data_IF_235168906642
#
_entry.id   IF_235168906642
#
_cell.length_a   1.000
_cell.length_b   1.000
_cell.length_c   1.000
_cell.angle_alpha   90.00
_cell.angle_beta   90.00
_cell.angle_gamma   90.00
#
_symmetry.space_group_name_H-M   'P 1'
#
loop_
_entity.id
_entity.type
_entity.pdbx_description
1 polymer ?
#
# COMPACT_ATOMS: atom_id res chain seq x y z
N UNK A 1 0.89 -42.03 9.95
CA UNK A 1 -0.26 -42.38 8.29
C UNK A 1 -0.78 -41.22 8.33
N UNK A 2 0.16 -40.85 7.30
CA UNK A 2 -0.57 -39.49 6.66
C UNK A 2 -1.65 -40.08 5.67
N UNK A 3 -2.66 -39.71 5.75
CA UNK A 3 -3.65 -40.05 4.58
C UNK A 3 -3.45 -39.15 3.10
N UNK A 4 -2.50 -40.07 2.40
CA UNK A 4 -2.40 -39.78 0.53
C UNK A 4 -3.86 -39.17 0.08
N UNK A 5 -4.27 -38.40 0.65
CA UNK A 5 -5.21 -37.38 -0.30
C UNK A 5 -5.19 -37.13 -1.65
N UNK A 6 -5.78 -38.67 -2.48
CA UNK A 6 -5.44 -38.90 -4.04
C UNK A 6 -6.41 -37.74 -4.48
N UNK A 7 -5.71 -36.73 -5.00
CA UNK A 7 -6.46 -35.68 -5.74
C UNK A 7 -6.41 -36.00 -7.22
N UNK A 8 -7.83 -35.75 -7.93
CA UNK A 8 -7.91 -35.66 -9.30
C UNK A 8 -6.54 -35.11 -9.98
N UNK A 9 -5.94 -35.50 -10.52
CA UNK A 9 -4.80 -35.07 -11.77
C UNK A 9 -5.93 -34.20 -12.51
N UNK A 10 -5.01 -32.75 -13.21
CA UNK A 10 -5.39 -32.22 -14.02
C UNK A 10 -5.29 -32.46 -15.14
N UNK A 11 -6.65 -32.14 -16.33
CA UNK A 11 -6.71 -32.32 -17.53
C UNK A 11 -5.49 -31.42 -18.58
N UNK A 12 -4.38 -31.47 -18.30
CA UNK A 12 -3.39 -31.03 -18.58
C UNK A 12 -1.75 -31.51 -19.19
N UNK A 13 -1.63 -31.89 -20.17
CA UNK A 13 -0.08 -31.81 -20.48
C UNK A 13 1.16 -31.29 -20.46
N UNK A 14 0.89 -30.53 -19.99
CA UNK A 14 2.44 -30.01 -19.47
C UNK A 14 2.57 -30.33 -17.92
N UNK A 15 3.70 -30.78 -17.82
CA UNK A 15 4.59 -31.43 -17.02
C UNK A 15 4.76 -30.46 -15.77
N UNK A 16 5.56 -29.36 -16.23
CA UNK A 16 5.48 -28.76 -15.40
C UNK A 16 4.15 -27.63 -14.57
N UNK A 17 3.51 -27.86 -15.70
CA UNK A 17 2.13 -27.29 -14.40
C UNK A 17 1.69 -28.66 -13.84
N UNK A 18 1.29 -30.12 -13.98
CA UNK A 18 1.20 -31.11 -13.12
C UNK A 18 2.29 -30.67 -11.91
N UNK A 19 3.20 -30.67 -11.90
CA UNK A 19 4.79 -30.26 -10.85
C UNK A 19 3.88 -28.88 -9.89
N UNK A 20 3.41 -27.68 -10.44
CA UNK A 20 3.18 -26.53 -9.71
C UNK A 20 2.01 -27.29 -8.95
N UNK A 21 1.16 -27.56 -9.63
CA UNK A 21 -0.60 -27.87 -8.95
C UNK A 21 -0.85 -28.74 -7.84
N UNK A 22 0.47 -30.24 -7.54
CA UNK A 22 0.75 -31.44 -7.03
C UNK A 22 1.62 -30.45 -5.75
N UNK A 23 2.47 -28.93 -5.72
CA UNK A 23 2.55 -28.73 -4.94
C UNK A 23 1.47 -27.34 -4.66
N UNK A 24 0.33 -27.07 -4.82
CA UNK A 24 -0.23 -25.69 -3.99
C UNK A 24 -1.95 -26.78 -4.05
N UNK A 25 -2.00 -28.06 -4.27
CA UNK A 25 -3.52 -28.46 -4.29
C UNK A 25 -3.85 -28.85 -3.00
N UNK A 26 -2.97 -29.30 -2.15
CA UNK A 26 -2.93 -29.48 -0.78
C UNK A 26 -3.79 -28.28 0.00
N UNK A 27 -2.79 -27.37 -0.48
CA UNK A 27 -3.32 -25.77 0.13
C UNK A 27 -4.45 -25.41 -0.56
N UNK A 28 -4.79 -25.51 -1.57
CA UNK A 28 -6.07 -25.25 -2.21
C UNK A 28 -7.68 -25.89 -1.72
N UNK A 29 -7.12 -27.34 -1.29
CA UNK A 29 -8.47 -27.68 -0.82
C UNK A 29 -8.78 -27.69 0.68
N UNK A 30 -7.35 -26.90 1.41
CA UNK A 30 -7.79 -26.95 3.03
C UNK A 30 -8.45 -24.89 3.14
N UNK A 31 -8.43 -24.15 1.58
CA UNK A 31 -8.58 -22.75 1.37
C UNK A 31 -9.97 -22.47 0.86
N UNK A 32 -10.20 -23.55 0.06
CA UNK A 32 -11.31 -23.37 -1.07
C UNK A 32 -12.84 -24.13 -0.83
N UNK A 33 -14.03 -23.38 -0.80
CA UNK A 33 -14.58 -24.19 -0.93
C UNK A 33 -14.69 -25.48 -1.88
N UNK A 34 -15.87 -26.46 -1.55
CA UNK A 34 -16.10 -27.07 -3.03
C UNK A 34 -16.46 -26.50 -4.32
N UNK A 35 -17.10 -24.96 -4.11
CA UNK A 35 -17.26 -24.75 -5.24
C UNK A 35 -16.02 -23.85 -5.74
N UNK A 36 -15.50 -23.31 -4.96
CA UNK A 36 -14.42 -22.50 -5.43
C UNK A 36 -12.71 -23.29 -6.07
N UNK A 37 -13.34 -24.83 -5.53
CA UNK A 37 -11.67 -25.52 -5.70
C UNK A 37 -12.42 -25.85 -7.21
N UNK A 38 -13.78 -26.32 -7.55
CA UNK A 38 -13.97 -26.24 -8.98
C UNK A 38 -13.71 -25.38 -9.63
N UNK A 39 -14.19 -24.25 -9.30
CA UNK A 39 -13.60 -23.02 -9.95
C UNK A 39 -11.80 -22.96 -10.96
N UNK A 40 -10.95 -23.50 -9.41
CA UNK A 40 -9.60 -23.78 -9.25
C UNK A 40 -9.42 -24.41 -10.54
N UNK A 41 -9.87 -25.87 -10.44
CA UNK A 41 -9.67 -26.69 -11.48
C UNK A 41 -9.66 -26.42 -12.84
N UNK A 42 -11.00 -26.03 -13.06
CA UNK A 42 -10.84 -25.25 -14.46
C UNK A 42 -10.52 -24.19 -14.94
N UNK A 43 -10.19 -23.07 -13.83
CA UNK A 43 -9.18 -22.55 -14.36
C UNK A 43 -8.10 -22.61 -15.01
N UNK A 44 -7.48 -23.74 -14.51
CA UNK A 44 -5.81 -24.12 -14.37
C UNK A 44 -6.01 -24.86 -15.98
N UNK A 45 -6.78 -26.17 -15.93
CA UNK A 45 -7.33 -26.38 -17.40
C UNK A 45 -7.95 -25.98 -18.40
N UNK A 46 -8.27 -24.55 -18.41
CA UNK A 46 -8.38 -23.79 -19.09
C UNK A 46 -7.38 -22.96 -19.48
N UNK A 47 -6.88 -22.28 -18.77
CA UNK A 47 -5.33 -21.12 -18.85
C UNK A 47 -4.19 -22.29 -19.45
N UNK A 48 -3.87 -23.48 -19.24
CA UNK A 48 -3.24 -24.25 -19.83
C UNK A 48 -3.92 -24.95 -21.33
N UNK A 49 -4.84 -24.71 -21.74
CA UNK A 49 -5.40 -25.20 -23.08
C UNK A 49 -5.61 -23.99 -24.26
N UNK A 50 -5.65 -22.55 -23.56
CA UNK A 50 -5.79 -21.80 -24.90
C UNK A 50 -4.02 -21.15 -25.33
N UNK A 51 -3.32 -22.09 -25.48
CA UNK A 51 -1.84 -22.00 -26.17
C UNK A 51 -1.26 -21.22 -25.98
N UNK A 52 -0.74 -20.80 -24.91
CA UNK A 52 -0.28 -19.75 -24.58
C UNK A 52 0.77 -20.10 -23.30
N UNK A 53 1.07 -21.22 -23.52
CA UNK A 53 2.49 -21.75 -22.90
C UNK A 53 1.62 -22.25 -21.31
N UNK A 54 2.54 -22.79 -20.75
CA UNK A 54 2.31 -23.08 -19.10
C UNK A 54 2.48 -22.47 -18.22
N UNK A 55 3.16 -20.81 -18.36
CA UNK A 55 2.95 -19.48 -17.34
C UNK A 55 2.03 -19.46 -16.81
N UNK A 56 0.86 -19.05 -17.55
CA UNK A 56 -0.26 -18.79 -17.05
C UNK A 56 -1.09 -19.28 -16.09
N UNK A 57 -0.86 -20.88 -16.58
CA UNK A 57 -1.76 -21.76 -15.41
C UNK A 57 -0.41 -21.66 -14.39
N UNK A 58 0.63 -21.77 -14.43
CA UNK A 58 1.54 -21.51 -13.17
C UNK A 58 1.10 -20.64 -12.07
N UNK A 59 1.33 -19.22 -12.48
CA UNK A 59 0.69 -18.30 -12.18
C UNK A 59 -0.41 -18.03 -11.34
N UNK A 60 -1.76 -18.64 -11.75
CA UNK A 60 -2.51 -18.88 -11.59
C UNK A 60 -2.74 -20.13 -10.30
N UNK A 61 -2.41 -21.03 -10.66
CA UNK A 61 -1.74 -21.88 -9.13
C UNK A 61 -1.14 -21.60 -8.01
N UNK A 62 -0.44 -21.11 -8.04
CA UNK A 62 0.07 -20.42 -7.03
C UNK A 62 -0.58 -18.66 -6.79
N UNK A 63 -1.30 -18.44 -6.78
CA UNK A 63 -2.21 -17.29 -6.51
C UNK A 63 -3.56 -17.44 -5.94
N UNK A 64 -4.19 -17.98 -7.13
CA UNK A 64 -5.95 -18.63 -6.49
C UNK A 64 -6.54 -18.79 -5.79
N UNK A 65 -5.25 -19.95 -4.58
CA UNK A 65 -6.53 -20.75 -3.80
C UNK A 65 -6.27 -19.25 -2.56
N UNK A 66 -5.17 -18.12 -2.51
CA UNK A 66 -5.67 -17.06 -1.64
C UNK A 66 -6.63 -15.89 -2.08
N UNK A 67 -6.54 -15.86 -3.56
CA UNK A 67 -7.35 -15.30 -3.98
C UNK A 67 -9.03 -15.67 -3.67
N UNK A 68 -8.96 -16.89 -3.94
CA UNK A 68 -10.61 -17.45 -3.75
C UNK A 68 -11.09 -17.63 -2.14
N UNK A 69 -9.82 -17.77 -1.06
CA UNK A 69 -10.47 -18.26 0.46
C UNK A 69 -10.80 -16.79 0.53
N UNK A 70 -10.06 -15.11 0.02
CA UNK A 70 -10.05 -14.16 0.67
C UNK A 70 -11.50 -13.33 0.09
N UNK A 71 -11.71 -13.83 -1.06
CA UNK A 71 -13.12 -13.02 -1.97
C UNK A 71 -14.18 -13.99 -2.18
N UNK A 72 -14.24 -15.36 -1.92
CA UNK A 72 -14.95 -16.04 -1.78
C UNK A 72 -15.51 -16.70 -2.99
N UNK A 73 -16.60 -17.97 -3.54
CA UNK A 73 -16.85 -18.36 -4.38
C UNK A 73 -17.59 -17.44 -5.59
N UNK A 74 -17.11 -17.94 -6.57
CA UNK A 74 -17.21 -16.83 -8.27
C UNK A 74 -15.94 -16.07 -8.33
N UNK A 75 -15.09 -16.18 -7.22
CA UNK A 75 -14.10 -14.72 -7.49
C UNK A 75 -13.28 -15.30 -8.65
N UNK A 76 -12.70 -16.65 -8.37
CA UNK A 76 -11.80 -17.09 -9.38
C UNK A 76 -11.91 -17.38 -10.87
N UNK A 77 -13.38 -17.99 -11.04
CA UNK A 77 -13.92 -17.60 -12.23
C UNK A 77 -14.02 -16.33 -12.77
N UNK A 78 -14.25 -15.59 -12.28
CA UNK A 78 -14.15 -14.07 -12.44
C UNK A 78 -13.21 -13.46 -13.04
N UNK A 79 -12.12 -13.43 -12.36
CA UNK A 79 -10.52 -13.37 -12.48
C UNK A 79 -10.18 -14.22 -13.65
N UNK A 80 -10.23 -15.43 -13.93
CA UNK A 80 -10.24 -15.83 -15.15
C UNK A 80 -10.64 -15.11 -16.04
N UNK A 81 -12.20 -15.13 -16.62
CA UNK A 81 -12.82 -14.54 -17.45
C UNK A 81 -12.11 -13.23 -17.97
N UNK A 82 -11.90 -12.35 -16.78
CA UNK A 82 -11.31 -10.75 -16.89
C UNK A 82 -10.20 -10.91 -17.84
N UNK A 83 -9.10 -11.80 -17.54
CA UNK A 83 -7.40 -12.08 -17.20
C UNK A 83 -7.86 -12.63 -19.03
N UNK A 84 -9.06 -13.80 -19.48
CA UNK A 84 -9.07 -14.06 -20.82
C UNK A 84 -9.52 -13.01 -21.62
N UNK A 85 -10.70 -12.22 -21.34
CA UNK A 85 -11.37 -11.34 -22.02
C UNK A 85 -10.88 -10.15 -22.42
N UNK A 86 -10.22 -9.56 -21.75
CA UNK A 86 -9.57 -8.38 -21.31
C UNK A 86 -8.56 -8.24 -21.55
N UNK A 87 -7.39 -9.26 -21.38
CA UNK A 87 -6.38 -9.38 -21.28
C UNK A 87 -5.64 -10.55 -22.59
N UNK A 88 -5.99 -11.41 -21.95
CA UNK A 88 -4.85 -12.27 -22.97
C UNK A 88 -5.93 -12.40 -24.58
N UNK A 89 -6.89 -11.83 -24.86
CA UNK A 89 -7.38 -11.69 -26.11
C UNK A 89 -6.56 -10.57 -26.89
N UNK A 90 -6.31 -9.65 -26.63
CA UNK A 90 -5.53 -8.26 -27.26
C UNK A 90 -3.86 -8.17 -27.05
N UNK A 91 -3.08 -7.47 -27.71
CA UNK A 91 -2.17 -7.48 -27.57
C UNK A 91 -0.98 -7.20 -26.27
N UNK A 92 -1.99 -7.43 -24.97
CA UNK A 92 -1.41 -6.88 -23.75
C UNK A 92 -0.95 -8.64 -22.92
N UNK A 93 -1.73 -9.69 -23.72
CA UNK A 93 -1.52 -11.19 -23.47
C UNK A 93 -0.12 -11.16 -22.37
N UNK A 94 1.22 -10.47 -22.99
CA UNK A 94 2.13 -10.77 -21.88
C UNK A 94 2.50 -10.12 -20.66
N UNK A 95 1.28 -9.26 -20.23
CA UNK A 95 1.00 -8.55 -18.71
C UNK A 95 -0.01 -9.60 -17.30
N UNK A 96 -0.51 -10.85 -18.48
CA UNK A 96 -1.09 -11.61 -17.83
C UNK A 96 -0.80 -12.14 -16.79
N UNK A 97 1.02 -12.81 -16.51
CA UNK A 97 1.24 -13.39 -15.55
C UNK A 97 1.31 -12.69 -14.31
N UNK A 98 1.99 -11.15 -14.54
CA UNK A 98 2.02 -9.82 -13.82
C UNK A 98 0.31 -10.01 -13.04
N UNK A 99 -0.64 -9.91 -13.77
CA UNK A 99 -1.93 -9.80 -13.60
C UNK A 99 -2.35 -10.54 -12.47
N UNK A 100 -1.99 -11.74 -12.65
CA UNK A 100 -2.01 -12.61 -12.19
C UNK A 100 -1.58 -12.89 -10.23
N UNK A 101 0.04 -12.73 -10.86
CA UNK A 101 1.05 -12.45 -9.80
C UNK A 101 0.34 -11.73 -8.97
N UNK A 102 -0.04 -10.12 -9.08
CA UNK A 102 -0.92 -9.30 -8.35
C UNK A 102 -1.41 -9.39 -7.40
N UNK A 103 -2.70 -10.25 -7.21
CA UNK A 103 -3.54 -11.55 -6.44
C UNK A 103 -2.63 -11.15 -5.30
N UNK A 104 -1.56 -12.01 -4.67
CA UNK A 104 -0.98 -11.90 -3.75
C UNK A 104 -0.77 -10.53 -3.13
N UNK A 105 -0.73 -9.25 -3.86
CA UNK A 105 -0.35 -7.96 -3.57
C UNK A 105 -1.95 -7.59 -2.73
N UNK A 106 -2.89 -7.90 -3.83
CA UNK A 106 -4.27 -7.62 -4.21
C UNK A 106 -5.12 -7.86 -2.46
N UNK A 107 -5.15 -9.01 -2.58
CA UNK A 107 -5.56 -9.69 -1.21
C UNK A 107 -5.15 -9.42 0.23
N UNK A 108 -3.83 -8.49 0.19
CA UNK A 108 -3.59 -7.86 1.49
C UNK A 108 -3.82 -5.99 1.54
N UNK A 109 -4.76 -5.67 0.24
CA UNK A 109 -4.56 -4.11 0.74
C UNK A 109 -5.62 -4.06 0.35
N UNK A 110 -6.67 -4.86 -0.05
CA UNK A 110 -8.48 -4.34 -0.87
C UNK A 110 -8.77 -4.99 0.06
N UNK A 111 -10.30 -4.46 0.29
CA UNK A 111 -10.90 -5.15 1.06
C UNK A 111 -11.93 -6.29 -0.33
N UNK A 112 -12.84 -7.82 0.78
CA UNK A 112 -13.15 -8.70 0.31
C UNK A 112 -14.65 -8.28 -0.57
N UNK A 113 -14.85 -6.92 -0.71
CA UNK A 113 -16.15 -6.51 -1.63
C UNK A 113 -15.48 -5.69 -2.93
N UNK A 114 -14.47 -5.29 -2.71
CA UNK A 114 -13.62 -4.66 -4.12
C UNK A 114 -13.10 -5.35 -5.39
N UNK A 115 -12.99 -6.88 -5.15
CA UNK A 115 -13.04 -6.95 -6.36
C UNK A 115 -13.11 -6.91 -7.92
N UNK A 116 -14.35 -6.29 -7.87
CA UNK A 116 -14.85 -5.58 -8.75
C UNK A 116 -14.50 -4.15 -9.16
N UNK A 117 -14.20 -2.99 -7.90
CA UNK A 117 -13.47 -2.18 -8.01
C UNK A 117 -11.96 -2.12 -8.56
N UNK A 118 -11.38 -3.54 -8.34
CA UNK A 118 -9.62 -3.65 -8.68
C UNK A 118 -9.69 -3.82 -10.29
N UNK A 119 -10.87 -4.56 -10.95
CA UNK A 119 -10.74 -5.34 -12.52
C UNK A 119 -11.91 -3.91 -12.68
N UNK A 120 -12.24 -3.25 -12.52
CA UNK A 120 -12.71 -1.69 -13.10
C UNK A 120 -11.37 -1.37 -13.49
N UNK A 121 -10.94 -0.93 -12.18
CA UNK A 121 -8.93 -0.25 -12.45
C UNK A 121 -8.24 -0.57 -13.84
N UNK A 122 -8.11 -1.72 -13.40
CA UNK A 122 -7.16 -2.64 -14.46
C UNK A 122 -8.18 -2.33 -16.21
N UNK A 123 -9.38 -2.56 -15.83
CA UNK A 123 -9.95 -2.12 -17.60
C UNK A 123 -10.06 -1.10 -17.54
N UNK A 124 -10.24 0.12 -16.90
CA UNK A 124 -10.17 1.20 -17.47
C UNK A 124 -8.10 1.85 -17.51
N UNK A 125 -7.83 1.53 -17.15
CA UNK A 125 -6.41 1.28 -18.02
C UNK A 125 -6.17 0.99 -19.17
N UNK A 126 -6.49 -0.66 -19.34
CA UNK A 126 -6.31 -1.05 -20.46
C UNK A 126 -7.20 -0.35 -21.50
N UNK A 127 -8.41 0.27 -21.12
CA UNK A 127 -9.16 1.04 -22.47
C UNK A 127 -8.80 2.12 -22.70
N UNK A 128 -8.07 3.16 -22.10
CA UNK A 128 -7.13 4.16 -22.06
C UNK A 128 -5.73 3.79 -22.92
N UNK A 129 -5.34 2.71 -22.43
CA UNK A 129 -3.97 2.76 -23.07
C UNK A 129 -4.07 1.84 -23.96
N UNK A 130 -4.70 1.09 -24.55
CA UNK A 130 -4.69 0.10 -25.70
C UNK A 130 -5.35 0.80 -26.91
N UNK A 131 -3.70 0.99 -28.30
CA UNK A 131 -4.54 1.26 -29.30
C UNK A 131 -4.90 0.67 -30.66
N UNK A 132 -5.93 0.97 -31.23
CA UNK A 132 -6.36 0.62 -32.43
C UNK A 132 -5.71 1.62 -33.16
N UNK A 133 -4.85 1.41 -34.31
CA UNK A 133 -4.28 2.47 -35.34
C UNK A 133 -5.48 2.40 -36.87
N UNK A 134 -6.44 1.01 -36.73
CA UNK A 134 -7.71 0.92 -38.15
C UNK A 134 -8.78 0.38 -37.60
N UNK A 135 -9.04 0.73 -36.29
CA UNK A 135 -10.05 0.42 -35.60
C UNK A 135 -11.32 -0.73 -35.51
N UNK A 136 -10.21 -1.58 -36.15
CA UNK A 136 -10.79 -3.19 -36.19
C UNK A 136 -10.39 -4.22 -34.92
N UNK A 137 -8.77 -3.93 -35.36
CA UNK A 137 -8.13 -5.01 -33.69
C UNK A 137 -7.01 -3.55 -33.15
N UNK A 138 -7.23 -3.75 -32.15
CA UNK A 138 -6.06 -3.44 -31.07
C UNK A 138 -4.71 -3.86 -31.63
N UNK A 139 -3.43 -2.94 -32.14
CA UNK A 139 -2.74 -3.16 -33.15
C UNK A 139 -1.16 -3.12 -32.24
N UNK A 140 -1.83 -2.26 -30.94
CA UNK A 140 -0.64 -1.96 -30.16
C UNK A 140 -1.04 -2.66 -28.73
N UNK A 141 -0.16 -3.26 -27.72
CA UNK A 141 -0.28 -3.65 -25.98
C UNK A 141 0.12 -2.23 -25.75
N UNK A 142 -0.68 -1.89 -24.57
CA UNK A 142 -0.64 -1.04 -23.53
C UNK A 142 1.03 -0.89 -23.24
N UNK A 143 1.82 0.35 -23.49
CA UNK A 143 2.82 -0.38 -23.39
C UNK A 143 3.08 0.28 -22.04
N UNK A 144 2.17 0.71 -20.50
CA UNK A 144 2.16 0.67 -19.12
C UNK A 144 1.46 -0.24 -18.70
N UNK A 145 0.72 -1.11 -18.74
CA UNK A 145 -0.18 -2.01 -18.48
C UNK A 145 1.15 -2.69 -17.23
N UNK A 146 1.96 -3.19 -17.44
CA UNK A 146 3.16 -3.61 -17.07
C UNK A 146 3.67 -3.28 -15.91
N UNK A 147 4.14 -1.85 -16.21
CA UNK A 147 4.85 -0.63 -15.44
C UNK A 147 3.96 -0.41 -14.35
N UNK A 148 3.01 -0.72 -14.59
CA UNK A 148 1.51 -0.16 -13.26
C UNK A 148 1.50 -1.36 -12.81
N UNK A 149 1.35 -2.72 -12.69
CA UNK A 149 0.90 -3.80 -12.56
C UNK A 149 2.39 -4.33 -11.53
N UNK A 150 3.52 -3.84 -11.67
CA UNK A 150 5.03 -3.94 -11.08
C UNK A 150 5.10 -3.21 -10.23
N UNK A 151 4.29 -1.65 -10.13
CA UNK A 151 4.07 -0.65 -8.67
C UNK A 151 2.67 -1.50 -8.02
N UNK A 152 2.22 -2.34 -8.20
CA UNK A 152 0.82 -2.68 -7.96
C UNK A 152 0.49 -2.74 -6.14
N UNK A 153 1.52 -3.22 -5.32
CA UNK A 153 1.71 -2.84 -3.96
C UNK A 153 2.10 -1.29 -3.42
N UNK A 154 2.51 -0.74 -4.32
CA UNK A 154 2.88 0.37 -3.94
C UNK A 154 1.74 1.70 -4.18
N UNK A 155 1.10 1.06 -5.31
CA UNK A 155 0.01 2.07 -5.57
C UNK A 155 -1.33 1.55 -4.67
N UNK A 156 -1.41 0.19 -4.34
CA UNK A 156 -2.55 -0.06 -3.05
C UNK A 156 -2.41 -0.05 -1.87
N UNK A 157 -0.95 0.41 -1.39
CA UNK A 157 -0.45 0.73 0.39
C UNK A 157 -0.88 1.97 0.40
N UNK A 158 -0.68 2.64 -0.97
CA UNK A 158 -0.87 4.11 -0.48
C UNK A 158 -1.76 5.26 -1.20
N UNK A 159 -2.65 4.59 -2.20
CA UNK A 159 -3.82 4.98 -2.36
C UNK A 159 -4.69 4.47 -2.19
N UNK A 160 -5.64 5.43 -2.05
CA UNK A 160 -7.19 4.44 -2.11
C UNK A 160 -7.23 4.94 -4.46
N UNK A 161 -8.76 3.80 -4.16
CA UNK A 161 -9.13 3.75 -5.81
C UNK A 161 -9.02 4.74 -6.11
N UNK A 162 -9.57 5.90 -5.61
CA UNK A 162 -9.95 7.10 -6.24
C UNK A 162 -8.43 8.01 -6.35
N UNK A 163 -7.64 7.60 -5.30
CA UNK A 163 -6.00 8.55 -5.89
C UNK A 163 -5.75 8.00 -6.98
N UNK A 164 -5.98 6.18 -7.23
CA UNK A 164 -4.86 5.99 -8.46
C UNK A 164 -5.60 6.47 -9.41
N UNK A 165 -6.76 6.38 -9.65
CA UNK A 165 -7.48 6.85 -10.92
C UNK A 165 -7.26 8.22 -11.11
N UNK A 166 -7.05 8.97 -10.09
CA UNK A 166 -6.17 10.40 -10.74
C UNK A 166 -4.89 10.30 -10.69
N UNK A 167 -4.11 9.73 -10.60
CA UNK A 167 -2.83 9.63 -11.21
C UNK A 167 -2.80 8.90 -12.34
N UNK A 168 -3.78 7.78 -12.56
CA UNK A 168 -3.60 7.20 -14.17
C UNK A 168 -4.26 8.74 -15.47
N UNK A 169 -5.44 9.43 -14.83
CA UNK A 169 -5.59 10.50 -15.35
C UNK A 169 -4.72 11.68 -15.65
N UNK A 170 -3.64 11.80 -14.70
CA UNK A 170 -3.03 12.72 -15.23
C UNK A 170 -2.11 12.07 -16.15
N UNK A 171 -1.19 11.03 -15.70
CA UNK A 171 -0.54 10.25 -16.66
C UNK A 171 -1.07 10.39 -18.32
N UNK A 172 -2.47 9.89 -18.40
CA UNK A 172 -2.88 9.76 -19.48
C UNK A 172 -3.16 11.04 -19.97
N UNK A 173 -3.55 12.17 -19.59
CA UNK A 173 -3.76 13.47 -20.07
C UNK A 173 -2.42 13.79 -20.97
N UNK A 174 -0.92 14.21 -20.97
CA UNK A 174 0.05 14.23 -20.78
C UNK A 174 0.46 13.70 -21.59
N UNK A 175 0.74 12.03 -21.43
CA UNK A 175 1.26 11.25 -22.06
C UNK A 175 0.87 9.77 -23.07
N UNK A 176 -0.68 10.32 -23.47
CA UNK A 176 -1.26 8.99 -23.94
C UNK A 176 -0.76 8.66 -25.71
N UNK A 177 -0.38 10.02 -26.43
CA UNK A 177 0.34 9.74 -27.50
C UNK A 177 1.90 9.49 -27.30
N UNK A 178 2.16 9.17 -25.96
CA UNK A 178 3.89 8.88 -26.44
C UNK A 178 4.24 7.57 -25.43
N UNK A 179 4.16 6.30 -25.97
CA UNK A 179 4.14 5.04 -25.24
C UNK A 179 5.20 4.84 -24.53
N UNK A 180 6.64 5.38 -24.78
CA UNK A 180 7.36 5.38 -23.95
C UNK A 180 7.52 6.29 -23.01
N UNK A 181 7.07 7.69 -22.61
CA UNK A 181 7.13 8.50 -21.51
C UNK A 181 5.57 8.30 -20.65
N UNK A 182 4.90 7.25 -21.35
CA UNK A 182 3.94 6.66 -20.72
C UNK A 182 4.26 5.63 -19.79
N UNK A 183 5.20 4.34 -20.06
CA UNK A 183 5.74 3.63 -19.68
C UNK A 183 5.94 4.52 -18.35
N UNK A 184 7.54 5.13 -18.62
CA UNK A 184 8.47 5.90 -17.64
C UNK A 184 7.39 6.61 -16.39
N UNK A 185 6.10 7.16 -16.92
CA UNK A 185 5.20 7.69 -16.02
C UNK A 185 4.73 6.34 -14.84
N UNK A 186 4.12 5.48 -15.59
CA UNK A 186 3.35 4.20 -14.92
C UNK A 186 4.22 4.17 -14.03
N UNK A 187 6.16 3.69 -14.48
CA UNK A 187 6.56 2.96 -13.82
C UNK A 187 7.50 3.67 -12.11
N UNK A 188 6.47 4.39 -11.93
CA UNK A 188 6.95 5.67 -10.69
C UNK A 188 8.46 6.15 -10.85
N UNK A 189 9.30 6.35 -12.02
CA UNK A 189 10.79 6.43 -12.44
C UNK A 189 10.64 8.19 -12.56
N UNK A 190 9.41 9.09 -13.58
CA UNK A 190 9.36 9.91 -13.40
C UNK A 190 9.30 10.86 -12.37
N UNK A 191 9.95 12.12 -11.93
CA UNK A 191 9.78 13.50 -11.14
C UNK A 191 8.22 13.68 -11.18
N UNK A 192 7.33 13.84 -11.92
CA UNK A 192 6.04 14.19 -12.45
C UNK A 192 5.00 13.07 -11.46
N UNK A 193 5.55 11.95 -12.01
CA UNK A 193 4.70 10.62 -11.65
C UNK A 193 4.98 10.61 -10.20
N UNK A 194 5.98 10.29 -9.08
CA UNK A 194 6.43 10.80 -8.44
C UNK A 194 5.12 11.75 -7.49
N UNK A 195 5.08 12.80 -8.09
CA UNK A 195 4.86 14.22 -7.40
C UNK A 195 3.47 14.01 -7.64
N UNK A 196 3.13 13.86 -8.49
CA UNK A 196 1.13 13.05 -8.50
C UNK A 196 0.65 12.41 -7.67
N UNK A 197 1.34 11.09 -7.79
CA UNK A 197 1.56 9.86 -6.85
C UNK A 197 1.46 10.69 -5.66
N UNK A 198 2.46 11.10 -5.07
CA UNK A 198 2.52 11.95 -3.34
C UNK A 198 0.95 12.85 -3.45
N UNK A 199 0.91 13.78 -4.10
CA UNK A 199 -0.56 14.17 -3.68
C UNK A 199 -2.31 13.36 -3.61
N UNK A 200 -2.42 12.43 -4.53
CA UNK A 200 -3.35 11.56 -4.35
C UNK A 200 -3.00 10.69 -2.74
N UNK A 201 -2.09 10.75 -2.14
CA UNK A 201 -1.75 9.73 -0.86
C UNK A 201 -3.06 10.13 0.19
N UNK A 202 -3.51 9.36 1.08
CA UNK A 202 -4.56 9.67 1.84
C UNK A 202 -3.91 10.11 3.01
N UNK A 203 -4.54 11.28 3.22
CA UNK A 203 -4.41 12.02 4.71
C UNK A 203 -4.14 13.51 3.78
N UNK A 204 -3.79 13.88 5.13
CA UNK A 204 -3.53 15.12 5.18
C UNK A 204 -1.95 16.25 4.91
N UNK A 205 -1.64 16.26 3.34
CA UNK A 205 -0.52 16.55 3.40
C UNK A 205 0.59 18.47 3.99
N UNK A 206 1.34 17.87 4.88
CA UNK A 206 2.00 18.86 5.43
C UNK A 206 2.10 20.32 4.51
N UNK A 207 2.32 19.95 3.34
CA UNK A 207 2.50 21.43 2.55
C UNK A 207 1.22 22.29 2.27
N UNK A 208 -0.13 21.28 2.86
CA UNK A 208 -1.44 21.83 2.99
C UNK A 208 -1.69 22.90 3.84
N UNK A 209 -0.93 22.52 5.17
CA UNK A 209 -1.30 23.00 6.44
C UNK A 209 -0.01 23.96 6.79
N UNK A 210 0.81 24.07 6.53
CA UNK A 210 2.05 24.95 6.55
C UNK A 210 2.01 26.04 6.97
N UNK A 211 1.00 26.46 6.83
CA UNK A 211 0.75 28.38 6.50
C UNK A 211 0.39 28.49 8.12
N UNK A 212 -1.19 27.64 8.35
CA UNK A 212 -1.20 27.75 9.61
C UNK A 212 -0.37 27.09 11.07
N UNK A 213 -0.01 26.11 10.45
CA UNK A 213 1.28 25.60 11.75
C UNK A 213 2.33 26.69 12.20
N UNK A 214 2.69 27.57 10.65
CA UNK A 214 3.43 28.54 11.13
C UNK A 214 2.92 29.31 12.07
N UNK A 215 1.80 29.71 11.71
CA UNK A 215 1.17 31.14 12.83
C UNK A 215 0.63 30.51 14.25
N UNK A 216 0.27 28.61 14.13
CA UNK A 216 0.68 28.18 15.31
C UNK A 216 1.62 28.49 16.16
N UNK A 217 2.99 27.96 15.90
CA UNK A 217 4.17 28.17 16.66
C UNK A 217 4.54 29.60 17.10
N UNK A 218 4.17 30.42 15.62
CA UNK A 218 4.04 31.65 16.23
C UNK A 218 3.80 32.82 17.62
N UNK A 219 1.94 32.34 17.75
CA UNK A 219 0.84 32.50 18.43
C UNK A 219 1.38 32.11 19.70
N UNK A 220 1.41 30.61 19.97
CA UNK A 220 1.50 30.23 21.01
C UNK A 220 3.02 30.69 21.60
N UNK A 221 4.11 29.83 21.30
CA UNK A 221 5.78 29.76 21.43
C UNK A 221 6.51 30.99 21.09
N UNK A 222 5.92 31.85 19.97
CA UNK A 222 6.91 33.32 19.77
C UNK A 222 8.05 32.35 18.98
N UNK A 223 7.80 30.97 18.71
CA UNK A 223 9.31 30.14 17.70
C UNK A 223 8.89 30.77 15.99
N UNK A 224 9.85 30.27 14.99
CA UNK A 224 9.69 30.42 14.00
C UNK A 224 10.60 29.08 13.46
N UNK A 225 10.05 28.44 13.41
CA UNK A 225 10.82 26.49 13.35
C UNK A 225 11.28 26.93 11.92
N UNK A 226 11.94 26.33 10.94
CA UNK A 226 11.30 25.73 9.56
C UNK A 226 11.34 24.32 9.49
N UNK A 227 10.45 23.55 8.54
CA UNK A 227 10.11 22.22 8.66
C UNK A 227 11.07 21.90 7.44
N UNK A 228 11.60 20.13 7.63
CA UNK A 228 11.46 19.58 6.77
C UNK A 228 11.21 18.32 6.59
N UNK A 229 9.76 18.10 5.90
CA UNK A 229 8.60 16.85 5.62
C UNK A 229 10.12 16.11 5.33
N UNK A 230 9.92 14.64 5.76
CA UNK A 230 10.17 13.80 5.10
C UNK A 230 9.20 12.75 4.46
N UNK A 231 9.44 12.33 3.86
CA UNK A 231 8.32 10.72 3.09
C UNK A 231 8.36 9.32 3.61
N UNK A 232 7.70 8.84 4.23
CA UNK A 232 8.18 7.81 5.20
C UNK A 232 8.44 6.73 4.03
N UNK A 233 7.74 6.77 2.98
CA UNK A 233 7.47 5.67 2.00
C UNK A 233 8.70 5.49 1.15
N UNK A 234 9.09 6.86 0.69
CA UNK A 234 10.22 7.00 -0.37
C UNK A 234 11.33 7.23 0.13
N UNK A 235 11.48 7.73 1.40
CA UNK A 235 13.18 7.83 1.98
C UNK A 235 13.23 6.93 3.34
N UNK A 236 13.78 6.10 2.59
CA UNK A 236 14.75 4.88 3.91
C UNK A 236 15.59 5.58 4.56
N UNK A 237 15.13 6.57 5.41
CA UNK A 237 15.68 7.42 6.54
C UNK A 237 15.61 5.95 7.61
N UNK A 238 16.95 5.68 8.09
CA UNK A 238 17.56 4.85 9.46
C UNK A 238 16.55 5.18 10.96
N UNK A 239 15.81 6.44 10.53
CA UNK A 239 15.13 7.07 12.38
C UNK A 239 13.82 7.96 11.73
N UNK A 240 12.80 7.12 11.42
CA UNK A 240 11.07 7.56 11.50
C UNK A 240 10.95 8.12 12.69
N UNK A 241 12.01 9.17 13.47
CA UNK A 241 11.21 9.75 14.70
C UNK A 241 11.01 11.20 13.79
N UNK A 242 10.22 11.75 14.41
CA UNK A 242 9.90 13.57 14.13
C UNK A 242 11.39 13.90 15.20
N UNK A 243 11.93 14.76 14.97
CA UNK A 243 13.38 15.63 15.63
C UNK A 243 13.59 17.42 15.20
N UNK A 244 13.47 17.98 16.07
CA UNK A 244 14.20 19.38 15.70
C UNK A 244 15.42 19.83 16.34
N UNK A 245 16.31 19.87 15.06
CA UNK A 245 17.65 19.97 15.39
C UNK A 245 17.66 21.34 14.40
N UNK A 246 18.89 22.68 14.73
CA UNK A 246 19.44 23.40 13.99
C UNK A 246 18.24 24.25 13.34
N UNK A 247 17.36 24.57 14.06
CA UNK A 247 16.48 25.34 14.14
C UNK A 247 14.93 24.88 12.33
N UNK A 248 15.27 23.35 12.61
CA UNK A 248 14.22 22.58 11.60
C UNK A 248 13.78 21.39 12.37
N UNK A 249 12.26 21.79 12.24
CA UNK A 249 12.11 20.62 12.29
C UNK A 249 11.25 19.51 11.49
N UNK A 250 11.93 18.00 11.78
CA UNK A 250 11.59 16.90 10.61
C UNK A 250 10.72 16.16 11.05
N UNK A 251 9.63 16.48 10.27
CA UNK A 251 8.31 15.54 10.56
C UNK A 251 7.84 14.66 8.94
N UNK A 252 6.99 13.71 9.20
CA UNK A 252 5.93 13.02 7.92
C UNK A 252 5.57 14.35 7.39
N UNK A 253 5.65 13.67 6.14
CA UNK A 253 4.77 14.63 4.99
C UNK A 253 3.18 14.41 4.72
N UNK A 254 2.25 13.71 5.78
CA UNK A 254 1.48 12.77 5.55
C UNK A 254 1.23 12.74 6.81
N UNK A 255 -0.23 12.97 7.14
CA UNK A 255 -0.97 12.62 8.56
C UNK A 255 -2.57 12.26 8.26
N UNK A 256 -3.07 11.13 8.83
CA UNK A 256 -4.26 10.75 8.63
C UNK A 256 -5.16 10.91 9.82
N UNK A 257 -6.48 10.98 9.81
CA UNK A 257 -6.97 10.59 11.29
C UNK A 257 -6.47 9.73 12.09
N UNK A 258 -5.95 9.74 13.28
CA UNK A 258 -5.79 8.80 14.75
C UNK A 258 -6.45 9.60 15.84
N UNK A 259 -7.02 7.97 16.64
CA UNK A 259 -8.31 7.87 17.54
C UNK A 259 -9.59 9.20 17.67
N UNK A 260 -9.87 10.22 16.32
CA UNK A 260 -10.60 11.03 15.78
C UNK A 260 -10.19 12.42 16.18
N UNK A 261 -8.91 12.09 16.54
CA UNK A 261 -8.13 13.35 16.28
C UNK A 261 -7.33 13.60 14.43
N UNK A 262 -8.19 14.51 13.96
CA UNK A 262 -7.59 14.98 12.33
C UNK A 262 -6.24 15.19 12.80
N UNK A 263 -5.86 15.17 11.14
CA UNK A 263 -4.50 15.35 10.90
C UNK A 263 -3.51 16.56 11.36
N UNK A 264 -4.73 17.54 10.95
CA UNK A 264 -4.22 18.99 11.13
C UNK A 264 -3.95 18.71 12.94
N UNK A 265 -4.64 19.00 13.64
CA UNK A 265 -4.47 18.34 15.11
C UNK A 265 -3.41 17.58 15.50
N UNK A 266 -2.87 16.60 14.58
CA UNK A 266 -1.79 15.42 14.83
C UNK A 266 -0.68 16.57 14.53
N UNK A 267 -0.59 17.15 13.70
CA UNK A 267 0.78 18.05 13.25
C UNK A 267 0.60 19.26 14.66
N UNK A 268 -0.27 19.46 15.26
CA UNK A 268 -0.27 20.63 15.92
C UNK A 268 0.53 19.95 17.96
N UNK A 269 0.08 18.79 17.63
CA UNK A 269 0.27 17.84 18.56
C UNK A 269 1.97 17.59 18.57
N UNK A 270 2.31 17.32 17.33
CA UNK A 270 4.03 17.22 17.52
C UNK A 270 4.47 18.14 17.04
N UNK A 271 4.23 19.07 16.53
CA UNK A 271 5.32 20.29 16.76
C UNK A 271 5.06 21.18 17.83
N UNK A 272 3.72 21.51 18.78
CA UNK A 272 3.80 21.80 20.31
C UNK A 272 5.14 20.59 21.37
N UNK A 273 5.17 19.25 21.00
CA UNK A 273 5.78 18.65 21.90
C UNK A 273 7.16 18.83 21.31
N UNK A 274 7.44 18.78 20.11
CA UNK A 274 8.57 19.71 19.76
C UNK A 274 9.14 20.52 20.25
N UNK A 275 8.63 21.52 20.09
CA UNK A 275 8.70 23.15 20.49
C UNK A 275 9.41 22.87 22.42
N UNK A 276 8.05 21.93 23.10
CA UNK A 276 8.12 21.78 24.31
C UNK A 276 9.90 21.05 25.11
N UNK A 277 10.27 20.29 24.09
CA UNK A 277 11.51 19.82 24.66
C UNK A 277 12.48 20.60 23.85
N UNK A 278 12.31 21.13 22.81
CA UNK A 278 13.31 22.85 22.77
C UNK A 278 12.99 23.92 24.02
N UNK A 279 12.70 24.26 24.49
CA UNK A 279 12.22 24.93 25.40
C UNK A 279 12.53 24.61 27.02
N UNK A 280 11.93 23.17 27.40
CA UNK A 280 11.94 22.14 28.36
C UNK A 280 13.28 21.44 28.91
N UNK A 281 13.78 21.22 27.67
CA UNK A 281 15.07 19.77 28.16
C UNK A 281 16.04 20.63 27.82
N UNK A 282 17.14 19.69 28.38
CA UNK A 282 18.60 20.24 28.36
C UNK A 282 19.18 19.14 27.70
N UNK A 283 20.10 18.92 26.85
CA UNK A 283 20.80 18.19 26.36
C UNK A 283 21.69 17.43 27.50
N UNK A 284 21.87 15.90 27.37
CA UNK A 284 22.44 15.01 28.24
C UNK A 284 23.39 13.92 27.25
N UNK A 285 24.65 13.53 28.02
CA UNK A 285 25.29 12.59 27.76
C UNK A 285 25.39 11.67 28.21
N UNK A 286 25.17 10.60 27.02
CA UNK A 286 24.17 9.35 26.92
C UNK A 286 24.82 8.36 27.47
N UNK A 287 26.19 8.69 27.01
CA UNK A 287 27.55 7.54 27.37
C UNK A 287 27.79 6.39 27.88
N UNK A 288 26.57 6.39 29.34
CA UNK A 288 26.60 5.46 29.97
C UNK A 288 25.22 4.97 30.55
N UNK A 289 24.33 5.08 29.82
CA UNK A 289 22.89 4.98 29.96
C UNK A 289 22.67 3.28 29.31
N UNK A 290 22.12 2.54 30.03
CA UNK A 290 21.25 0.95 29.15
C UNK A 290 20.21 1.11 28.68
N UNK A 291 20.24 0.44 27.33
CA UNK A 291 18.59 1.03 26.84
C UNK A 291 17.55 1.31 27.16
N UNK A 292 17.43 0.47 28.44
CA UNK A 292 15.57 0.44 29.18
C UNK A 292 16.46 2.09 29.98
N UNK A 293 17.03 2.44 30.87
CA UNK A 293 17.10 3.58 31.31
C UNK A 293 16.93 4.54 30.32
N UNK A 294 17.17 4.39 29.57
CA UNK A 294 17.06 5.62 27.98
C UNK A 294 16.07 5.87 27.83
N UNK A 295 15.39 4.59 27.70
CA UNK A 295 13.39 4.46 27.14
C UNK A 295 12.94 5.09 28.36
N UNK A 296 13.28 4.42 29.19
CA UNK A 296 11.91 5.45 30.80
C UNK A 296 12.68 6.60 30.71
N UNK A 297 13.67 7.47 30.39
CA UNK A 297 14.21 8.52 30.47
C UNK A 297 13.74 9.31 29.80
N UNK A 298 13.49 9.35 27.87
CA UNK A 298 12.58 9.64 27.37
C UNK A 298 10.97 9.75 27.52
N UNK A 299 10.99 8.24 27.90
CA UNK A 299 9.27 8.76 28.41
C UNK A 299 8.75 9.17 29.78
N UNK A 300 9.62 9.49 30.47
CA UNK A 300 9.14 10.54 31.68
C UNK A 300 9.88 11.70 31.15
N UNK A 301 10.55 12.29 30.10
CA UNK A 301 10.55 13.67 29.79
C UNK A 301 10.32 13.89 28.91
N UNK A 302 9.39 13.21 28.29
CA UNK A 302 8.06 13.38 27.32
C UNK A 302 6.98 13.79 28.15
N UNK A 303 6.77 13.40 28.79
CA UNK A 303 6.05 13.45 30.04
C UNK A 303 5.84 14.89 30.71
N UNK A 304 7.07 14.98 31.01
CA UNK A 304 7.52 16.19 31.89
C UNK A 304 7.69 17.65 31.21
N UNK A 305 7.95 17.34 29.55
CA UNK A 305 7.42 18.73 29.08
C UNK A 305 6.55 18.92 28.51
N UNK A 306 5.35 17.85 27.87
CA UNK A 306 4.05 17.95 27.61
C UNK A 306 3.17 18.47 29.44
N UNK A 307 3.76 18.50 30.35
CA UNK A 307 2.87 18.61 31.67
C UNK A 307 3.33 19.86 31.80
N UNK A 308 4.37 20.47 31.48
CA UNK A 308 5.16 22.00 31.84
C UNK A 308 4.67 22.79 30.49
N UNK A 309 3.94 22.38 29.34
CA UNK A 309 3.56 22.65 28.39
C UNK A 309 2.00 22.49 28.77
N UNK A 310 1.31 21.82 29.48
CA UNK A 310 -0.03 22.01 29.71
C UNK A 310 -0.58 23.14 30.86
N UNK A 311 0.44 23.48 31.71
CA UNK A 311 0.50 24.50 32.74
C UNK A 311 0.22 25.70 31.55
N UNK A 312 0.62 26.20 30.89
CA UNK A 312 0.78 27.16 30.10
C UNK A 312 -0.29 27.33 28.79
N UNK A 313 -0.66 26.08 28.40
CA UNK A 313 -1.68 25.52 27.42
C UNK A 313 -2.45 24.77 27.75
N UNK A 314 -3.70 24.97 28.63
CA UNK A 314 -4.39 23.89 28.90
C UNK A 314 -5.07 23.10 28.19
N UNK A 315 -5.27 23.76 27.24
CA UNK A 315 -5.99 22.62 26.02
C UNK A 315 -5.05 21.65 24.93
N UNK A 316 -3.95 21.65 24.97
CA UNK A 316 -2.93 20.60 24.51
C UNK A 316 -3.09 19.08 25.44
N UNK A 317 -3.84 19.30 26.75
CA UNK A 317 -4.03 18.19 27.40
C UNK A 317 -4.92 17.26 27.05
N UNK A 318 -6.24 17.78 26.86
CA UNK A 318 -6.92 16.80 25.78
C UNK A 318 -6.58 16.00 24.59
N UNK A 319 -5.84 17.13 23.86
CA UNK A 319 -5.21 16.63 22.30
C UNK A 319 -4.19 15.48 22.18
N UNK A 320 -3.13 15.74 23.49
CA UNK A 320 -2.05 14.70 23.40
C UNK A 320 -2.44 13.23 24.04
N UNK A 321 -3.84 13.57 25.15
CA UNK A 321 -4.55 12.02 25.76
C UNK A 321 -5.01 11.70 24.93
N UNK A 322 -5.89 12.24 23.97
CA UNK A 322 -6.72 11.57 22.26
C UNK A 322 -5.64 10.73 21.43
N UNK A 323 -4.48 11.07 21.78
CA UNK A 323 -3.21 10.36 20.95
C UNK A 323 -2.55 9.49 21.32
N UNK A 324 -2.89 9.34 22.71
CA UNK A 324 -2.46 8.14 24.02
C UNK A 324 -2.71 6.74 23.04
N UNK A 325 -2.38 5.59 23.01
CA UNK A 325 -2.94 4.29 23.19
C UNK A 325 -3.87 4.14 24.30
N UNK A 326 -5.26 3.41 24.33
CA UNK A 326 -5.38 3.14 25.34
C UNK A 326 -5.44 1.47 25.69
N UNK A 327 -4.48 1.04 26.61
CA UNK A 327 -4.03 -0.11 26.95
C UNK A 327 -4.69 -1.00 27.75
N UNK A 328 -5.51 -2.00 27.03
CA UNK A 328 -6.17 -2.58 28.50
C UNK A 328 -5.50 -4.18 28.74
N UNK A 329 -6.40 -4.69 29.64
CA UNK A 329 -5.78 -5.48 30.58
C UNK A 329 -5.42 -6.79 29.83
N UNK A 330 -6.04 -6.97 28.37
CA UNK A 330 -5.53 -7.84 28.02
C UNK A 330 -4.54 -7.97 26.18
N UNK A 331 -4.09 -6.59 26.05
CA UNK A 331 -3.36 -6.04 25.15
C UNK A 331 -2.21 -6.61 25.26
N UNK A 332 -1.66 -7.47 26.06
CA UNK A 332 -0.03 -8.08 26.86
C UNK A 332 -0.52 -9.62 25.94
N UNK A 333 0.29 -9.92 25.01
CA UNK A 333 0.60 -11.41 24.28
C UNK A 333 1.42 -11.96 24.85
N UNK A 334 1.33 -12.94 25.97
CA UNK A 334 2.15 -13.87 26.58
C UNK A 334 3.11 -14.14 26.06
N UNK A 335 2.86 -14.79 24.43
CA UNK A 335 3.49 -15.84 23.85
C UNK A 335 4.37 -14.70 22.97
N UNK A 336 4.08 -13.27 22.94
CA UNK A 336 5.13 -12.69 21.97
C UNK A 336 6.02 -11.85 22.75
N UNK A 337 6.22 -12.29 24.31
CA UNK A 337 7.09 -11.55 25.03
C UNK A 337 9.13 -11.09 24.72
N UNK A 338 8.95 -10.36 24.47
CA UNK A 338 10.77 -9.85 23.78
C UNK A 338 11.55 -9.74 25.24
#
# INVERSE_FOLDING_TARGET
MTKEILYQPLDCSFESVQEVFSLNIEQATEKLSEKSLSEYYKGAEFLSKIGQGDKLSIAFLKTMPWAGEYFGDGSIKKIVDFAYNKICRTPNKPAVEGFLDSFIIVVEHINKDQLDEYLDLIEYHLSETTFSIHGIHDTHASPSLKAMLGNMRLLLEQLEFNGIYEWINYGLRYFRDHPERQEEYFSLSTADSKAVFQRQRKGLLFSDIERPINLFQRALWKTDFMYAPYSPDFEKLEHFHPYLEDDVIRLPDIYEELNGVNACRRYMALVAHLIAHHQFTTKIVADNVSPQQRFFTEVFEDARVEYLAIQEYPGLKRLWLSLIPIVDEFDCDDTQQS
#
